data_IF_443881718626
#
_entry.id   IF_443881718626
#
_cell.length_a   1.000
_cell.length_b   1.000
_cell.length_c   1.000
_cell.angle_alpha   90.00
_cell.angle_beta   90.00
_cell.angle_gamma   90.00
#
_symmetry.space_group_name_H-M   'P 1'
#
loop_
_entity.id
_entity.type
_entity.pdbx_description
1 polymer ?
#
# COMPACT_ATOMS: atom_id res chain seq x y z
N UNK A 1 -15.51 -4.37 2.04
CA UNK A 1 -15.43 -3.29 0.71
C UNK A 1 -15.82 -2.12 0.00
N UNK A 2 -15.98 -1.36 -0.16
CA UNK A 2 -16.70 -0.01 -1.32
C UNK A 2 -16.86 -0.95 -2.50
N UNK A 3 -16.13 -1.65 -3.13
CA UNK A 3 -16.41 -2.53 -4.09
C UNK A 3 -18.36 -3.32 -4.29
N UNK A 4 -18.22 -3.68 -3.47
CA UNK A 4 -19.66 -4.19 -3.04
C UNK A 4 -20.75 -3.35 -3.64
N UNK A 5 -20.91 -2.43 -2.82
CA UNK A 5 -21.87 -1.27 -3.67
C UNK A 5 -21.40 -1.09 -4.64
N UNK A 6 -20.38 -0.48 -5.61
CA UNK A 6 -19.77 0.11 -6.90
C UNK A 6 -19.99 -1.06 -7.80
N UNK A 7 -19.20 -2.37 -7.82
CA UNK A 7 -19.25 -3.09 -8.79
C UNK A 7 -20.61 -4.54 -8.96
N UNK A 8 -20.31 -5.09 -7.55
CA UNK A 8 -21.49 -6.30 -7.79
C UNK A 8 -22.78 -5.27 -7.52
N UNK A 9 -23.40 -4.36 -7.43
CA UNK A 9 -24.96 -3.89 -7.42
C UNK A 9 -25.52 -4.51 -6.04
N UNK A 10 -24.81 -4.17 -5.31
CA UNK A 10 -25.38 -4.52 -3.83
C UNK A 10 -27.00 -4.08 -3.59
N UNK A 11 -27.99 -4.51 -3.49
CA UNK A 11 -29.59 -4.51 -2.86
C UNK A 11 -28.51 -3.67 -1.63
N UNK A 12 -29.34 -2.67 -1.33
CA UNK A 12 -29.13 -1.93 0.17
C UNK A 12 -30.79 -1.52 0.38
N UNK A 13 -31.44 -1.87 1.40
CA UNK A 13 -33.04 -1.35 1.63
C UNK A 13 -32.84 0.50 1.37
N UNK A 14 -33.52 0.67 0.70
CA UNK A 14 -33.87 2.14 0.53
C UNK A 14 -33.90 3.15 2.14
N UNK A 15 -34.38 2.84 3.65
CA UNK A 15 -34.77 3.64 4.15
C UNK A 15 -33.31 2.92 5.39
N UNK A 16 -32.20 2.65 4.68
CA UNK A 16 -30.73 3.28 5.34
C UNK A 16 -29.91 4.19 4.58
N UNK A 17 -29.34 4.71 5.41
CA UNK A 17 -28.09 5.97 5.05
C UNK A 17 -27.06 5.16 5.15
N UNK A 18 -26.08 4.97 3.65
CA UNK A 18 -24.95 4.51 3.64
C UNK A 18 -24.13 5.46 3.39
N UNK A 19 -22.82 5.08 4.04
CA UNK A 19 -22.12 6.15 3.87
C UNK A 19 -20.38 5.64 3.75
N UNK A 20 -19.74 6.02 3.15
CA UNK A 20 -17.72 5.65 3.33
C UNK A 20 -17.23 6.35 3.90
N UNK A 21 -16.66 5.70 5.12
CA UNK A 21 -15.35 6.48 5.54
C UNK A 21 -14.08 6.03 5.66
N UNK A 22 -13.21 6.22 4.74
CA UNK A 22 -12.09 5.67 4.61
C UNK A 22 -10.49 6.33 4.66
N UNK A 23 -9.87 5.86 5.98
CA UNK A 23 -9.05 6.05 6.66
C UNK A 23 -8.08 5.86 5.67
N UNK A 24 -6.92 6.38 5.08
CA UNK A 24 -5.81 6.36 3.88
C UNK A 24 -4.53 5.94 5.04
N UNK A 25 -5.12 4.47 5.69
CA UNK A 25 -3.90 3.97 6.37
C UNK A 25 -4.66 2.45 6.80
N UNK A 26 -3.60 1.11 7.28
CA UNK A 26 -4.12 0.18 7.62
C UNK A 26 -4.99 0.93 8.85
N UNK A 27 -5.81 -0.50 9.09
CA UNK A 27 -6.80 0.04 11.13
C UNK A 27 -5.96 0.01 12.19
N UNK A 28 -4.56 -0.84 12.21
CA UNK A 28 -3.81 -0.61 13.33
C UNK A 28 -2.69 0.35 13.45
N UNK A 29 -2.93 1.49 11.88
CA UNK A 29 -1.83 2.14 12.05
C UNK A 29 -2.78 3.59 12.47
N UNK A 30 -4.12 3.48 11.70
CA UNK A 30 -5.24 4.43 12.46
C UNK A 30 -5.50 4.27 13.83
N UNK A 31 -5.93 3.87 14.12
CA UNK A 31 -5.31 3.66 15.71
C UNK A 31 -3.89 3.58 16.94
N UNK A 32 -3.13 3.70 16.02
CA UNK A 32 -1.55 4.20 16.83
C UNK A 32 -1.63 5.66 16.42
N UNK A 33 -2.04 6.32 15.77
CA UNK A 33 -1.67 7.76 15.45
C UNK A 33 -2.96 8.29 16.29
N UNK A 34 -4.60 7.77 16.74
CA UNK A 34 -5.30 8.29 17.36
C UNK A 34 -5.10 8.33 18.47
N UNK A 35 -4.77 7.17 19.18
CA UNK A 35 -3.57 7.10 20.63
C UNK A 35 -2.42 8.31 20.74
N UNK A 36 -1.62 8.69 19.58
CA UNK A 36 -0.72 9.87 20.44
C UNK A 36 -1.30 11.01 19.30
N UNK A 37 -2.83 11.19 19.48
CA UNK A 37 -3.24 12.79 19.32
C UNK A 37 -3.57 12.78 18.41
N UNK A 38 -3.07 12.35 16.96
CA UNK A 38 -2.91 12.84 15.59
C UNK A 38 -4.41 11.85 14.74
N UNK A 39 -4.33 11.62 13.55
CA UNK A 39 -4.94 11.13 12.55
C UNK A 39 -4.22 10.90 11.55
N UNK A 40 -5.30 10.04 10.25
CA UNK A 40 -4.47 10.31 9.12
C UNK A 40 -5.72 10.63 8.15
N UNK A 41 -5.30 10.79 6.68
CA UNK A 41 -5.95 11.44 5.96
C UNK A 41 -7.15 10.58 5.69
N UNK A 42 -8.52 11.13 5.78
CA UNK A 42 -10.07 10.15 5.66
C UNK A 42 -10.72 10.84 4.61
N UNK A 43 -10.93 9.97 3.74
CA UNK A 43 -11.57 10.05 2.35
C UNK A 43 -13.09 9.62 2.93
N UNK A 44 -14.41 10.68 2.93
CA UNK A 44 -15.74 10.24 2.76
C UNK A 44 -16.39 10.57 1.43
N UNK A 45 -17.53 9.81 1.43
CA UNK A 45 -18.79 9.88 0.74
C UNK A 45 -19.71 9.44 1.37
N UNK A 46 -21.14 9.50 0.65
CA UNK A 46 -22.38 9.12 0.73
C UNK A 46 -23.01 8.55 -1.02
N UNK A 47 -23.20 7.12 -0.62
CA UNK A 47 -24.54 6.36 -1.70
C UNK A 47 -25.34 7.48 -1.75
N UNK A 48 -25.59 7.66 -3.15
CA UNK A 48 -26.70 8.70 -3.41
C UNK A 48 -28.30 8.27 -3.39
N UNK A 49 -27.81 6.95 -4.00
CA UNK A 49 -29.20 6.30 -3.44
C UNK A 49 -29.95 5.97 -2.10
N UNK A 50 -28.91 5.60 -1.42
CA UNK A 50 -29.35 5.67 0.25
C UNK A 50 -28.89 6.35 1.29
N UNK A 51 -29.47 8.09 1.22
CA UNK A 51 -29.41 8.74 1.88
C UNK A 51 -30.74 8.93 1.91
N UNK A 52 -31.69 8.66 2.55
CA UNK A 52 -33.26 9.26 2.55
C UNK A 52 -33.57 10.44 3.46
N UNK A 53 -32.85 10.67 4.59
CA UNK A 53 -32.57 11.66 5.26
C UNK A 53 -31.88 13.00 4.82
N UNK A 54 -30.99 12.65 3.52
CA UNK A 54 -30.32 13.82 3.11
C UNK A 54 -29.12 14.07 4.36
N UNK A 55 -28.70 13.28 5.46
CA UNK A 55 -27.71 13.64 6.42
C UNK A 55 -26.92 13.03 6.55
N UNK A 56 -26.29 12.33 5.36
CA UNK A 56 -25.30 10.98 5.57
C UNK A 56 -23.71 11.91 5.06
N UNK A 57 -23.86 13.16 4.79
CA UNK A 57 -22.77 13.58 4.34
C UNK A 57 -22.13 13.96 6.44
N UNK A 58 -23.59 14.62 6.88
CA UNK A 58 -22.85 14.80 8.66
C UNK A 58 -22.36 14.06 9.40
N UNK A 59 -23.33 12.64 8.77
CA UNK A 59 -22.50 11.45 9.76
C UNK A 59 -21.18 10.93 9.62
N UNK A 60 -21.20 10.79 7.99
CA UNK A 60 -19.56 10.64 7.41
C UNK A 60 -18.64 11.69 8.39
N UNK A 61 -18.83 12.76 8.30
CA UNK A 61 -17.82 14.03 8.66
C UNK A 61 -17.66 13.76 10.52
N UNK A 62 -18.62 13.20 11.01
CA UNK A 62 -18.87 13.16 12.33
C UNK A 62 -18.06 11.84 12.52
N UNK A 63 -18.10 10.80 12.30
CA UNK A 63 -17.64 9.80 12.12
C UNK A 63 -16.21 9.68 11.73
N UNK A 64 -15.83 10.68 10.53
CA UNK A 64 -14.10 10.70 10.40
C UNK A 64 -13.78 11.43 11.31
N UNK A 65 -14.29 12.58 12.37
CA UNK A 65 -14.25 13.30 13.35
C UNK A 65 -13.67 12.53 14.60
N UNK A 66 -14.79 11.58 14.75
CA UNK A 66 -14.82 10.70 16.20
C UNK A 66 -13.89 9.45 15.90
N UNK A 67 -13.15 9.33 14.96
CA UNK A 67 -11.52 8.35 14.65
C UNK A 67 -10.55 9.53 14.09
N UNK A 68 -10.57 10.60 14.55
CA UNK A 68 -9.16 11.19 14.63
C UNK A 68 -8.86 12.00 13.12
N UNK A 69 -9.82 11.90 11.93
CA UNK A 69 -9.61 12.04 10.37
C UNK A 69 -9.16 13.64 10.61
N UNK A 70 -9.98 14.46 11.69
CA UNK A 70 -10.37 15.93 11.12
C UNK A 70 -9.36 15.90 11.51
N UNK A 71 -7.90 15.72 12.65
CA UNK A 71 -7.09 15.90 12.54
C UNK A 71 -5.57 15.96 11.72
N UNK A 72 -5.61 15.33 10.89
CA UNK A 72 -5.25 15.39 9.49
C UNK A 72 -5.46 15.85 8.15
N UNK A 73 -7.20 15.15 7.96
CA UNK A 73 -7.81 15.87 7.02
C UNK A 73 -8.69 15.01 6.70
N UNK A 74 -10.50 15.79 6.35
CA UNK A 74 -11.43 14.97 5.68
C UNK A 74 -11.52 15.40 4.30
N UNK A 75 -11.62 14.85 3.31
CA UNK A 75 -11.90 15.19 2.10
C UNK A 75 -13.00 14.09 1.45
N UNK A 76 -13.76 15.32 0.65
CA UNK A 76 -15.48 14.26 0.17
C UNK A 76 -14.39 13.82 -0.87
N UNK A 77 -15.09 12.61 -1.04
CA UNK A 77 -14.96 11.87 -2.19
C UNK A 77 -15.94 10.66 -3.04
N UNK A 78 -15.69 10.45 -3.64
CA UNK A 78 -16.90 8.97 -4.09
C UNK A 78 -16.66 7.25 -4.01
N UNK A 79 -17.51 6.42 -3.77
CA UNK A 79 -16.94 5.06 -3.55
C UNK A 79 -16.13 4.99 -4.41
N UNK A 80 -16.44 5.24 -6.08
CA UNK A 80 -16.00 4.71 -7.18
C UNK A 80 -14.37 5.41 -6.87
N UNK A 81 -13.83 6.61 -7.08
CA UNK A 81 -12.99 7.46 -6.76
C UNK A 81 -11.92 6.66 -5.76
N UNK A 82 -12.55 6.65 -4.70
CA UNK A 82 -12.24 5.45 -3.72
C UNK A 82 -11.15 4.62 -4.04
N UNK A 83 -12.30 3.11 -4.14
CA UNK A 83 -12.18 2.11 -4.37
C UNK A 83 -11.38 1.55 -5.55
N UNK A 84 -11.37 2.27 -6.73
CA UNK A 84 -10.71 1.40 -7.77
C UNK A 84 -8.16 2.13 -7.54
N UNK A 85 -8.47 3.43 -7.13
CA UNK A 85 -6.87 3.57 -6.62
C UNK A 85 -6.35 2.83 -5.39
N UNK A 86 -7.53 2.64 -4.62
CA UNK A 86 -6.88 1.82 -3.03
C UNK A 86 -6.87 0.20 -3.49
N UNK A 87 -7.59 -0.62 -4.33
CA UNK A 87 -7.20 -2.07 -4.62
C UNK A 87 -5.86 -1.65 -5.51
N UNK A 88 -5.75 -0.66 -6.57
CA UNK A 88 -4.27 -0.75 -7.23
C UNK A 88 -2.78 -0.39 -6.54
N UNK A 89 -3.26 0.83 -5.49
CA UNK A 89 -2.16 0.86 -4.42
C UNK A 89 -2.05 -0.76 -3.80
N UNK A 90 -2.95 -1.42 -3.07
CA UNK A 90 -2.74 -2.57 -2.01
C UNK A 90 -1.85 -3.43 -3.07
N UNK A 91 -2.29 -4.05 -3.95
CA UNK A 91 -2.25 -4.79 -4.94
C UNK A 91 -0.61 -4.46 -5.59
N UNK A 92 -0.58 -3.92 -5.80
CA UNK A 92 0.73 -3.38 -6.60
C UNK A 92 1.74 -3.28 -5.73
N UNK A 93 2.07 -2.33 -5.22
CA UNK A 93 2.90 -1.89 -4.08
C UNK A 93 2.93 -2.26 -3.13
N UNK A 94 1.85 -2.28 -2.22
CA UNK A 94 2.05 -2.32 -0.95
C UNK A 94 2.13 -3.47 -0.57
N UNK A 95 1.02 -4.68 -1.01
CA UNK A 95 1.39 -6.17 -0.80
C UNK A 95 1.80 -6.98 -1.96
N UNK A 96 1.99 -6.51 -3.18
CA UNK A 96 2.93 -6.74 -4.28
C UNK A 96 4.05 -6.90 -4.11
N UNK A 97 4.95 -5.79 -4.20
CA UNK A 97 6.31 -5.64 -4.45
C UNK A 97 6.78 -5.19 -2.82
N UNK A 98 6.58 -4.62 -2.15
CA UNK A 98 7.23 -5.00 -1.00
C UNK A 98 7.43 -6.44 -0.06
N UNK A 99 6.06 -7.14 -0.42
CA UNK A 99 6.26 -8.95 -0.14
C UNK A 99 7.17 -9.62 -1.37
N UNK A 100 7.05 -9.35 -2.33
CA UNK A 100 8.05 -10.32 -3.42
C UNK A 100 9.46 -9.62 -3.45
N UNK A 101 9.35 -8.50 -3.37
CA UNK A 101 10.96 -8.11 -3.26
C UNK A 101 11.59 -8.02 -1.99
N UNK A 102 10.28 -8.53 -0.80
CA UNK A 102 11.23 -9.06 0.68
C UNK A 102 11.88 -10.61 0.05
N UNK A 103 11.32 -11.28 -0.35
CA UNK A 103 11.59 -12.48 -0.61
C UNK A 103 12.43 -12.82 -1.91
N UNK A 104 12.68 -11.99 -2.61
CA UNK A 104 13.18 -12.62 -3.63
C UNK A 104 15.10 -12.07 -3.45
N UNK A 105 14.43 -10.75 -2.75
CA UNK A 105 16.15 -10.00 -2.57
C UNK A 105 16.66 -10.97 -1.10
N UNK A 106 15.99 -11.35 -0.37
CA UNK A 106 16.39 -12.21 0.96
C UNK A 106 17.11 -13.59 0.40
N UNK A 107 16.79 -14.30 -0.69
CA UNK A 107 16.94 -15.77 -1.35
C UNK A 107 18.24 -15.25 -2.08
N UNK A 108 17.90 -14.12 -2.81
CA UNK A 108 19.59 -13.39 -3.75
C UNK A 108 20.76 -13.59 -2.64
N UNK A 109 20.45 -12.45 -1.62
CA UNK A 109 21.29 -12.59 -0.48
C UNK A 109 22.29 -13.72 0.00
N UNK A 110 21.38 -14.20 0.46
CA UNK A 110 21.43 -15.47 1.01
C UNK A 110 22.35 -16.89 -0.01
N UNK A 111 21.90 -16.42 -1.00
CA UNK A 111 23.03 -17.70 -2.37
C UNK A 111 23.50 -17.06 -2.18
N UNK A 112 23.99 -15.51 -2.99
CA UNK A 112 25.18 -14.42 -2.43
C UNK A 112 26.36 -14.60 -1.78
N UNK A 113 26.05 -15.47 -0.34
CA UNK A 113 26.73 -15.36 0.99
C UNK A 113 26.55 -14.56 1.99
N UNK A 114 25.57 -14.08 1.59
CA UNK A 114 25.54 -12.79 3.30
C UNK A 114 24.40 -13.70 4.04
N UNK A 115 25.33 -13.41 5.33
CA UNK A 115 24.69 -13.55 6.51
C UNK A 115 23.10 -13.81 6.42
N UNK A 116 22.36 -14.48 6.78
CA UNK A 116 20.84 -14.86 6.72
C UNK A 116 20.21 -13.96 7.97
N UNK A 117 20.86 -13.83 9.50
CA UNK A 117 19.83 -12.99 10.27
C UNK A 117 20.50 -11.73 9.40
N UNK A 118 21.25 -11.33 9.12
CA UNK A 118 21.69 -10.24 8.53
C UNK A 118 21.06 -9.34 7.27
N UNK A 119 20.68 -9.84 6.20
CA UNK A 119 19.78 -10.08 5.53
C UNK A 119 18.59 -9.88 5.74
N UNK A 120 18.00 -10.70 6.39
CA UNK A 120 16.57 -10.81 7.37
C UNK A 120 15.89 -9.24 7.80
N UNK A 121 16.82 -8.57 8.50
CA UNK A 121 16.87 -7.59 9.82
C UNK A 121 17.11 -6.59 8.13
N UNK A 122 18.07 -6.34 7.55
CA UNK A 122 17.75 -5.28 6.55
C UNK A 122 17.06 -5.29 5.75
N UNK A 123 16.08 -6.17 5.21
CA UNK A 123 15.22 -6.29 4.86
C UNK A 123 13.81 -6.06 5.58
N UNK A 124 13.51 -6.61 6.32
CA UNK A 124 12.77 -6.46 7.55
C UNK A 124 12.48 -4.90 7.90
N UNK A 125 13.54 -4.28 8.20
CA UNK A 125 13.58 -2.39 8.53
C UNK A 125 13.81 -1.96 7.82
N UNK A 126 14.55 -2.19 6.47
CA UNK A 126 15.29 -1.44 5.43
C UNK A 126 14.03 -0.52 4.36
N UNK A 127 12.88 -1.36 4.38
CA UNK A 127 11.57 -0.64 4.05
C UNK A 127 11.12 0.61 4.66
N UNK A 128 10.92 0.15 5.95
CA UNK A 128 10.40 1.07 7.14
C UNK A 128 11.15 2.44 6.56
N UNK A 129 12.72 2.25 7.21
CA UNK A 129 13.79 3.19 6.89
C UNK A 129 14.04 3.86 5.29
N UNK A 130 13.86 3.37 4.28
CA UNK A 130 13.72 4.07 3.15
C UNK A 130 12.34 4.93 3.34
N UNK A 131 11.58 4.07 3.36
CA UNK A 131 10.19 4.88 3.05
C UNK A 131 9.71 6.13 3.80
N UNK A 132 10.50 5.76 5.02
CA UNK A 132 10.01 7.56 5.86
C UNK A 132 10.64 8.33 4.65
N UNK A 133 11.61 8.58 4.00
CA UNK A 133 11.90 9.67 3.22
C UNK A 133 11.30 10.23 2.94
N UNK A 134 9.84 9.28 2.50
CA UNK A 134 8.91 10.15 0.88
C UNK A 134 7.85 10.47 2.07
N UNK A 135 7.70 10.82 3.54
CA UNK A 135 7.07 11.57 4.37
C UNK A 135 7.41 13.02 4.23
N UNK A 136 9.10 13.30 4.36
CA UNK A 136 9.51 14.67 4.11
C UNK A 136 9.71 15.28 3.24
N UNK A 137 9.45 15.31 1.82
CA UNK A 137 9.44 15.35 0.58
C UNK A 137 9.56 14.79 -0.58
N UNK A 138 8.60 13.38 -0.79
CA UNK A 138 8.30 12.57 -1.57
C UNK A 138 9.83 11.84 -1.96
N UNK A 139 9.55 11.09 -3.12
CA UNK A 139 10.80 10.34 -4.17
C UNK A 139 11.89 11.11 -3.56
N UNK A 140 12.14 12.45 -4.12
CA UNK A 140 13.51 13.14 -3.93
C UNK A 140 13.99 13.25 -3.14
N UNK A 141 13.72 13.66 -1.58
CA UNK A 141 14.31 13.40 -0.49
C UNK A 141 14.59 11.61 0.11
N UNK A 142 13.60 10.38 -0.41
CA UNK A 142 14.45 9.55 0.06
C UNK A 142 15.39 9.43 -1.18
N UNK A 143 15.41 9.23 -2.40
CA UNK A 143 16.91 9.65 -3.16
C UNK A 143 18.23 10.24 -2.71
N UNK A 144 17.73 11.50 -2.37
CA UNK A 144 18.92 12.28 -1.83
C UNK A 144 19.44 11.78 -0.22
N UNK A 145 19.18 10.77 0.24
CA UNK A 145 20.03 9.61 0.97
C UNK A 145 20.99 9.25 0.43
N UNK A 146 20.64 9.12 -0.73
CA UNK A 146 21.85 7.78 -1.37
C UNK A 146 23.14 8.90 -1.90
N UNK A 147 24.27 8.16 -1.74
CA UNK A 147 25.38 9.09 -2.56
C UNK A 147 25.39 9.36 -4.23
N UNK A 148 25.48 10.23 -4.81
CA UNK A 148 25.57 10.65 -5.99
C UNK A 148 25.53 9.17 -7.24
N UNK A 149 26.84 8.75 -7.04
CA UNK A 149 27.09 7.08 -7.56
C UNK A 149 25.74 6.46 -7.69
N UNK A 150 25.32 6.24 -6.26
CA UNK A 150 24.10 5.27 -5.76
C UNK A 150 22.87 6.22 -6.30
N UNK A 151 22.19 6.99 -6.47
CA UNK A 151 21.55 7.35 -6.90
C UNK A 151 21.38 7.38 -8.50
N UNK A 152 22.30 7.45 -8.95
CA UNK A 152 22.68 6.88 -10.80
C UNK A 152 22.22 5.00 -10.82
N UNK A 153 22.93 4.16 -9.83
CA UNK A 153 22.49 2.82 -10.14
C UNK A 153 21.05 2.76 -9.57
N UNK A 154 20.35 3.56 -8.51
CA UNK A 154 19.13 3.34 -8.26
C UNK A 154 18.23 4.09 -9.30
N UNK A 155 18.11 5.15 -9.93
CA UNK A 155 17.64 5.34 -11.32
C UNK A 155 17.31 4.34 -12.06
N UNK A 156 18.90 4.14 -12.76
CA UNK A 156 18.94 3.37 -13.73
C UNK A 156 17.78 1.76 -13.47
N UNK A 157 17.95 1.24 -12.32
CA UNK A 157 17.07 0.17 -11.62
C UNK A 157 16.04 0.47 -11.73
N UNK A 158 15.21 1.91 -11.13
CA UNK A 158 13.74 1.86 -11.15
C UNK A 158 13.11 1.98 -12.81
N UNK A 159 13.63 2.83 -13.71
CA UNK A 159 13.06 2.66 -15.35
C UNK A 159 12.80 1.36 -15.46
N UNK A 160 14.20 0.53 -15.20
CA UNK A 160 14.29 -1.29 -15.66
C UNK A 160 13.12 -1.64 -15.40
N UNK A 161 12.99 -1.33 -14.05
CA UNK A 161 12.03 -2.25 -13.46
C UNK A 161 10.45 -1.33 -13.91
N UNK A 162 10.40 -0.54 -13.91
CA UNK A 162 9.30 0.21 -14.61
C UNK A 162 8.89 -0.74 -15.72
N UNK A 163 10.11 -0.83 -16.72
CA UNK A 163 9.54 -0.91 -18.17
C UNK A 163 9.42 -2.36 -17.96
N UNK A 164 9.51 -3.46 -16.65
CA UNK A 164 9.43 -5.00 -16.59
C UNK A 164 8.12 -4.91 -16.27
N UNK A 165 8.01 -3.73 -15.10
CA UNK A 165 6.41 -4.60 -14.39
C UNK A 165 5.59 -3.51 -15.13
N UNK A 166 5.62 -2.83 -16.46
CA UNK A 166 4.49 -1.30 -16.75
C UNK A 166 3.34 -2.21 -17.55
N UNK A 167 3.06 -3.54 -17.98
CA UNK A 167 2.08 -4.41 -18.73
C UNK A 167 1.63 -5.12 -17.44
N UNK A 168 2.33 -5.84 -16.40
CA UNK A 168 1.34 -5.93 -15.17
C UNK A 168 0.54 -5.60 -14.48
N UNK A 169 1.19 -3.81 -14.08
CA UNK A 169 0.36 -2.75 -13.67
C UNK A 169 -0.88 -2.24 -14.45
N UNK A 170 -0.54 -2.07 -15.90
CA UNK A 170 -1.27 -1.81 -16.71
C UNK A 170 -2.63 -2.67 -16.47
N UNK A 171 -2.36 -4.21 -17.08
CA UNK A 171 -3.43 -5.52 -16.60
C UNK A 171 -3.73 -5.19 -15.51
N UNK A 172 -3.35 -4.82 -14.60
CA UNK A 172 -3.81 -4.81 -13.20
C UNK A 172 -5.19 -4.09 -13.14
N UNK A 173 -4.56 -2.98 -13.59
CA UNK A 173 -5.87 -1.84 -13.61
C UNK A 173 -6.70 -1.92 -14.25
N UNK A 174 -6.50 -2.43 -15.53
CA UNK A 174 -7.92 -2.68 -16.59
C UNK A 174 -8.39 -3.94 -15.80
N UNK A 175 -8.55 -5.25 -14.80
CA UNK A 175 -8.87 -6.14 -14.33
C UNK A 175 -9.31 -4.86 -12.87
N UNK A 176 -9.33 -4.27 -12.36
CA UNK A 176 -9.89 -3.39 -11.32
C UNK A 176 -11.06 -2.45 -12.60
N UNK A 177 -10.54 -1.88 -12.85
CA UNK A 177 -11.52 -1.07 -13.88
C UNK A 177 -13.03 -1.30 -14.34
N UNK A 178 -12.40 -3.03 -15.11
CA UNK A 178 -13.40 -4.20 -15.62
C UNK A 178 -14.36 -4.81 -14.31
N UNK A 179 -13.77 -4.68 -13.37
CA UNK A 179 -14.42 -5.41 -12.41
C UNK A 179 -13.80 -6.67 -12.41
N UNK A 180 -13.31 -7.44 -13.13
CA UNK A 180 -12.72 -8.66 -12.94
C UNK A 180 -11.87 -8.75 -12.05
N UNK A 181 -10.85 -8.42 -11.57
CA UNK A 181 -10.48 -7.87 -10.15
C UNK A 181 -11.56 -8.52 -8.81
N UNK A 182 -12.47 -8.10 -8.61
CA UNK A 182 -13.49 -7.70 -7.50
C UNK A 182 -14.34 -9.37 -7.43
N UNK A 183 -14.45 -9.45 -8.50
CA UNK A 183 -15.43 -11.04 -9.07
C UNK A 183 -14.72 -11.87 -8.84
N UNK A 184 -13.30 -12.00 -8.71
CA UNK A 184 -12.06 -12.88 -8.91
C UNK A 184 -12.03 -13.24 -7.06
N UNK A 185 -12.31 -12.06 -6.67
CA UNK A 185 -12.23 -12.00 -4.79
C UNK A 185 -13.58 -12.59 -4.54
N UNK A 186 -14.58 -12.09 -4.96
CA UNK A 186 -15.73 -12.58 -4.54
C UNK A 186 -16.04 -14.50 -4.48
N UNK A 187 -15.59 -14.78 -5.72
CA UNK A 187 -15.53 -16.22 -6.79
C UNK A 187 -14.54 -17.20 -5.12
N UNK A 188 -13.51 -16.47 -4.79
CA UNK A 188 -12.60 -17.06 -3.38
C UNK A 188 -13.51 -17.29 -2.38
N UNK A 189 -14.34 -15.67 -2.18
CA UNK A 189 -14.48 -16.02 -0.89
C UNK A 189 -16.07 -16.50 -1.16
N UNK A 190 -16.67 -16.99 -1.67
CA UNK A 190 -17.92 -18.03 -2.01
C UNK A 190 -17.25 -19.10 -1.69
N UNK A 191 -15.75 -19.50 -2.27
CA UNK A 191 -15.11 -20.68 -1.65
C UNK A 191 -14.63 -20.87 -0.44
N UNK A 192 -14.73 -19.93 0.16
CA UNK A 192 -14.17 -20.57 1.83
C UNK A 192 -12.50 -19.61 2.19
N UNK A 193 -12.71 -19.06 1.01
CA UNK A 193 -11.10 -18.05 0.65
C UNK A 193 -10.05 -19.10 0.43
N UNK A 194 -10.30 -20.25 -0.22
CA UNK A 194 -9.49 -21.33 -0.26
C UNK A 194 -8.05 -20.75 -1.27
N UNK A 195 -7.94 -20.13 -2.08
CA UNK A 195 -6.72 -19.51 -2.50
C UNK A 195 -6.23 -18.21 -1.92
N UNK A 196 -6.59 -17.30 -1.14
CA UNK A 196 -5.77 -16.76 -0.38
C UNK A 196 -5.59 -17.20 0.87
N UNK A 197 -5.90 -18.39 1.58
CA UNK A 197 -5.70 -19.33 2.25
C UNK A 197 -4.36 -20.25 2.08
N UNK A 198 -4.25 -20.12 0.76
CA UNK A 198 -3.45 -21.39 0.49
C UNK A 198 -2.00 -20.22 0.25
N UNK A 199 -1.91 -18.94 -0.68
CA UNK A 199 -1.01 -17.86 -0.58
C UNK A 199 -0.41 -17.41 0.79
N UNK A 200 -1.61 -17.28 1.86
CA UNK A 200 -1.18 -16.85 2.81
C UNK A 200 -0.05 -18.17 3.77
N UNK A 201 -0.66 -19.48 3.48
CA UNK A 201 0.48 -20.37 3.76
C UNK A 201 1.66 -20.20 3.65
N UNK A 202 1.97 -20.42 1.77
CA UNK A 202 3.08 -20.04 1.20
C UNK A 202 3.73 -18.65 1.45
N UNK A 203 3.15 -17.75 2.22
CA UNK A 203 4.38 -16.96 3.03
C UNK A 203 4.60 -17.30 4.14
N UNK A 204 4.20 -18.17 4.67
CA UNK A 204 5.01 -18.79 6.26
C UNK A 204 5.72 -19.74 5.65
N UNK A 205 6.18 -20.16 4.41
CA UNK A 205 6.75 -21.42 4.49
C UNK A 205 8.01 -20.90 3.48
N UNK A 206 8.06 -19.20 3.11
CA UNK A 206 9.13 -18.55 2.70
C UNK A 206 10.76 -18.50 3.79
N UNK A 207 11.66 -18.48 3.13
CA UNK A 207 12.79 -18.37 4.17
C UNK A 207 12.92 -16.93 4.68
N UNK A 208 12.16 -15.84 3.98
CA UNK A 208 12.74 -14.77 4.62
C UNK A 208 11.71 -14.87 5.89
N UNK A 209 10.39 -14.97 5.71
CA UNK A 209 9.75 -15.07 7.06
C UNK A 209 9.94 -16.14 8.42
N UNK A 210 10.56 -17.39 7.87
CA UNK A 210 10.96 -18.33 8.79
C UNK A 210 12.39 -17.51 9.32
N UNK A 211 13.38 -17.12 8.92
CA UNK A 211 14.77 -16.81 9.45
C UNK A 211 14.55 -15.33 10.21
N UNK A 212 14.97 -15.19 11.25
CA UNK A 212 15.09 -14.18 12.51
C UNK A 212 15.76 -13.03 11.92
N UNK A 213 15.32 -12.02 12.96
CA UNK A 213 16.60 -10.87 12.21
C UNK A 213 17.53 -11.01 13.33
N UNK A 214 18.66 -10.75 12.92
CA UNK A 214 20.14 -10.93 13.68
C UNK A 214 19.63 -9.54 14.75
N UNK A 215 20.63 -9.54 15.81
CA UNK A 215 20.90 -8.82 16.89
C UNK A 215 21.92 -8.06 16.19
N UNK A 216 22.64 -7.47 15.42
CA UNK A 216 23.27 -6.56 15.18
C UNK A 216 22.52 -5.16 14.65
N UNK A 217 23.77 -4.32 14.88
CA UNK A 217 22.92 -2.72 15.05
C UNK A 217 22.65 -2.52 13.64
N UNK A 218 21.97 -2.37 12.38
CA UNK A 218 22.32 -1.41 11.54
C UNK A 218 22.11 -0.32 11.41
N UNK A 219 23.26 0.92 11.11
CA UNK A 219 23.14 2.21 11.71
C UNK A 219 22.13 2.52 9.71
N UNK A 220 21.27 3.73 10.38
CA UNK A 220 20.01 3.99 9.26
C UNK A 220 20.79 4.36 7.97
N UNK A 221 21.91 4.82 7.44
CA UNK A 221 22.52 5.57 6.64
C UNK A 221 23.02 3.97 5.51
N UNK A 222 23.20 2.94 6.49
CA UNK A 222 23.79 1.22 5.69
C UNK A 222 22.58 0.81 5.36
N UNK A 223 21.39 0.62 5.77
CA UNK A 223 20.23 0.42 5.14
C UNK A 223 20.09 1.77 3.20
N UNK A 224 20.11 2.74 3.52
CA UNK A 224 20.56 3.05 2.19
C UNK A 224 21.57 2.00 1.51
N UNK A 225 22.68 2.86 1.76
CA UNK A 225 24.07 1.78 1.21
C UNK A 225 23.44 0.23 0.76
N UNK A 226 23.16 -0.46 1.52
CA UNK A 226 23.02 -1.62 0.87
C UNK A 226 21.59 -2.07 0.55
N UNK A 227 20.68 -0.70 0.37
CA UNK A 227 19.50 -1.48 0.25
C UNK A 227 19.12 -0.44 -1.02
N UNK A 228 20.16 -0.34 -1.50
CA UNK A 228 20.02 0.33 -3.58
C UNK A 228 18.91 -0.15 -4.04
N UNK A 229 18.77 -1.19 -3.90
CA UNK A 229 17.65 -2.14 -4.82
C UNK A 229 16.17 -1.93 -4.19
N UNK A 230 16.44 -1.79 -2.83
CA UNK A 230 15.25 -1.38 -2.16
C UNK A 230 14.19 -0.14 -2.46
N UNK A 231 15.41 0.71 -2.56
CA UNK A 231 15.17 2.63 -2.87
C UNK A 231 14.98 2.53 -4.42
N UNK A 232 15.16 1.83 -5.45
CA UNK A 232 15.14 1.45 -7.12
C UNK A 232 13.64 0.85 -6.87
N UNK A 233 13.05 0.09 -6.11
CA UNK A 233 11.67 -0.84 -6.28
C UNK A 233 10.64 0.47 -5.60
N UNK A 234 10.86 1.39 -4.20
CA UNK A 234 10.17 1.87 -3.60
C UNK A 234 9.63 2.99 -4.82
N UNK A 235 10.83 3.37 -5.78
CA UNK A 235 10.61 4.84 -6.48
C UNK A 235 10.13 4.35 -7.97
N UNK A 236 9.96 2.76 -8.14
CA UNK A 236 9.67 2.61 -9.51
C UNK A 236 8.01 2.08 -9.78
N UNK A 237 7.99 1.67 -8.09
CA UNK A 237 6.33 0.95 -7.86
C UNK A 237 5.82 1.82 -7.39
N UNK A 238 6.28 3.26 -6.87
CA UNK A 238 5.15 4.86 -6.99
C UNK A 238 4.95 5.45 -7.82
N UNK A 239 6.00 5.23 -8.76
CA UNK A 239 6.14 6.35 -10.02
C UNK A 239 4.73 5.75 -10.74
N UNK A 240 5.23 4.38 -11.49
CA UNK A 240 4.52 3.48 -12.10
C UNK A 240 2.94 3.42 -11.61
N UNK A 241 2.31 2.76 -10.22
CA UNK A 241 1.58 3.04 -9.85
C UNK A 241 0.63 4.61 -10.21
N UNK A 242 1.27 5.45 -9.68
CA UNK A 242 0.68 6.90 -10.23
C UNK A 242 0.75 7.18 -11.34
N UNK A 243 1.40 7.10 -12.54
CA UNK A 243 1.08 6.69 -13.39
C UNK A 243 0.41 5.97 -14.26
N UNK A 244 0.16 4.93 -13.75
CA UNK A 244 -1.09 4.27 -14.37
C UNK A 244 -2.24 4.85 -13.95
N UNK A 245 -2.26 4.92 -12.74
CA UNK A 245 -3.60 5.05 -12.21
C UNK A 245 -4.24 6.37 -12.89
N UNK A 246 -3.63 7.38 -13.49
CA UNK A 246 -3.77 9.00 -13.59
C UNK A 246 -4.28 8.35 -15.29
N UNK A 247 -3.49 7.79 -16.12
CA UNK A 247 -3.25 7.56 -17.59
C UNK A 247 -4.95 7.09 -17.25
N UNK A 248 -5.55 6.01 -16.20
CA UNK A 248 -6.86 5.39 -16.22
C UNK A 248 -7.81 6.71 -15.81
N UNK A 249 -7.29 7.56 -15.66
CA UNK A 249 -8.55 8.64 -15.50
C UNK A 249 -8.73 8.96 -14.21
N UNK A 250 -8.09 8.51 -12.76
CA UNK A 250 -8.18 8.47 -11.67
C UNK A 250 -7.42 9.90 -11.37
N UNK A 251 -8.13 11.06 -10.41
CA UNK A 251 -7.49 12.10 -10.25
C UNK A 251 -6.21 11.99 -9.53
N UNK A 252 -5.14 12.82 -9.32
CA UNK A 252 -3.73 12.92 -8.72
C UNK A 252 -3.91 13.11 -7.48
N UNK A 253 -5.20 13.43 -6.49
CA UNK A 253 -4.84 13.19 -5.22
C UNK A 253 -5.12 12.16 -4.62
N UNK A 254 -6.22 10.93 -5.62
CA UNK A 254 -6.77 9.76 -5.32
C UNK A 254 -5.21 8.83 -5.55
N UNK A 255 -4.53 9.11 -6.81
CA UNK A 255 -3.26 8.33 -7.19
C UNK A 255 -2.19 8.19 -6.22
N UNK A 256 -1.95 9.85 -5.43
CA UNK A 256 -0.61 10.33 -4.38
C UNK A 256 -1.17 9.29 -3.59
N UNK A 257 -1.94 9.39 -2.75
CA UNK A 257 -2.46 8.81 -1.42
C UNK A 257 -2.53 6.93 -1.41
N UNK A 258 -2.82 6.64 -2.45
CA UNK A 258 -2.62 5.27 -2.68
C UNK A 258 -1.18 4.89 -3.09
N UNK A 259 -0.60 5.96 -4.00
CA UNK A 259 1.02 5.14 -3.83
C UNK A 259 2.29 5.67 -3.86
N UNK A 260 1.80 6.44 -2.99
CA UNK A 260 3.18 7.33 -2.25
C UNK A 260 2.32 7.07 -0.65
N UNK A 261 1.63 8.06 -0.48
CA UNK A 261 1.45 8.17 1.29
C UNK A 261 1.38 6.71 1.73
N UNK A 262 0.43 6.05 1.65
CA UNK A 262 0.82 4.76 2.37
C UNK A 262 1.81 3.67 2.37
N UNK A 263 2.46 4.22 1.77
CA UNK A 263 3.93 2.87 1.62
C UNK A 263 4.96 2.97 2.84
N UNK A 264 4.79 4.33 3.69
CA UNK A 264 5.30 4.04 5.04
C UNK A 264 4.83 3.50 6.03
N UNK A 265 4.03 3.33 5.52
CA UNK A 265 2.72 3.01 6.86
C UNK A 265 2.59 1.52 6.66
N UNK A 266 2.50 0.78 5.41
CA UNK A 266 2.59 -0.13 5.49
C UNK A 266 4.24 -0.91 5.38
N UNK A 267 5.42 -0.18 5.46
CA UNK A 267 6.42 -0.20 5.46
C UNK A 267 6.70 -0.47 6.94
N UNK A 268 6.17 0.03 7.56
CA UNK A 268 6.20 -0.23 9.28
C UNK A 268 5.36 -1.41 9.94
N UNK A 269 4.34 -1.38 9.26
CA UNK A 269 4.29 -2.83 9.44
C UNK A 269 4.88 -4.21 9.02
N UNK A 270 5.37 -4.21 8.20
CA UNK A 270 6.64 -5.13 7.46
C UNK A 270 7.72 -4.86 8.58
N UNK A 271 8.52 -3.99 9.26
CA UNK A 271 9.55 -3.55 10.32
C UNK A 271 8.69 -4.24 11.80
N UNK A 272 7.58 -4.54 12.00
CA UNK A 272 6.99 -4.80 12.87
C UNK A 272 6.71 -6.64 13.26
N UNK A 273 6.01 -7.33 11.86
CA UNK A 273 5.56 -8.09 11.89
C UNK A 273 5.97 -8.59 10.54
N UNK A 274 6.59 -8.60 9.73
CA UNK A 274 7.25 -8.99 8.22
C UNK A 274 5.78 -8.96 7.69
N UNK A 275 5.86 -10.27 7.04
CA UNK A 275 4.84 -10.51 5.80
C UNK A 275 3.86 -11.28 6.30
N UNK A 276 3.53 -11.63 7.18
CA UNK A 276 2.25 -12.58 7.98
C UNK A 276 1.93 -12.19 9.13
#
# INVERSE_FOLDING_TARGET
>A
HGFNIVEEGMQVRDDLTVVMVAPKSPGSEVREEYKRGFGVPTLIAVHAENDPNGDGMAIAKAYAAATGGDRAGVLQSSFIAEVKPDLMGEQTILCGMLQTGSILCFEKMVEKGIDAGYASKLLQHGWEVIAEGLKHGGITTMMDRLSNPAKLVANELADELKDIMRPLFEKHMDDIITGAFSAGMMEDWANDDIKLLTWREATTETAFEKTPAGDMIIAEQEYYENGIVLVAMVKAGVELAFETMTASGIIEESAYYESLHEVPLIANLIGRKKLY
#
